data_IF_147123643702
#
_entry.id   IF_147123643702
#
_cell.length_a   1.000
_cell.length_b   1.000
_cell.length_c   1.000
_cell.angle_alpha   90.00
_cell.angle_beta   90.00
_cell.angle_gamma   90.00
#
_symmetry.space_group_name_H-M   'P 1'
#
loop_
_entity.id
_entity.type
_entity.pdbx_description
1 polymer ?
#
# COMPACT_ATOMS: atom_id res chain seq x y z
N UNK A 1 43.61 -56.30 20.76
CA UNK A 1 41.91 -56.55 21.00
C UNK A 1 40.88 -55.02 21.31
N UNK A 2 40.33 -54.77 20.63
CA UNK A 2 39.35 -53.07 21.25
C UNK A 2 38.79 -53.03 21.82
N UNK A 3 38.98 -51.68 22.01
CA UNK A 3 37.72 -50.98 21.98
C UNK A 3 37.60 -49.36 22.63
N UNK A 4 37.44 -48.45 22.10
CA UNK A 4 37.41 -46.85 22.26
C UNK A 4 36.15 -46.88 22.31
N UNK A 5 35.96 -46.22 23.78
CA UNK A 5 34.50 -45.36 24.24
C UNK A 5 34.36 -44.13 23.65
N UNK A 6 33.49 -43.93 22.42
CA UNK A 6 32.54 -42.40 22.09
C UNK A 6 31.62 -42.35 22.95
N UNK A 7 31.88 -41.20 24.02
CA UNK A 7 30.77 -40.49 24.48
C UNK A 7 30.39 -39.80 23.36
N UNK A 8 29.05 -40.04 22.79
CA UNK A 8 28.08 -39.43 21.66
C UNK A 8 27.54 -38.09 23.04
N UNK A 9 27.82 -37.44 22.94
CA UNK A 9 26.95 -36.19 23.57
C UNK A 9 25.95 -35.69 22.41
N UNK A 10 24.70 -35.97 22.53
CA UNK A 10 23.75 -35.38 21.18
C UNK A 10 23.39 -34.43 22.53
N UNK A 11 23.89 -33.26 21.55
CA UNK A 11 23.54 -32.16 21.70
C UNK A 11 21.96 -31.49 20.97
N UNK A 12 21.31 -31.82 21.47
CA UNK A 12 19.40 -31.49 20.92
C UNK A 12 19.72 -30.19 21.10
N UNK A 13 19.56 -29.53 19.69
CA UNK A 13 19.56 -27.94 19.63
C UNK A 13 17.94 -27.97 19.83
N UNK A 14 17.60 -27.51 20.75
CA UNK A 14 15.81 -26.84 21.26
C UNK A 14 15.88 -25.75 20.43
N UNK A 15 15.19 -26.34 19.11
CA UNK A 15 14.83 -25.35 18.11
C UNK A 15 13.83 -24.31 18.82
N UNK A 16 14.37 -23.02 19.39
CA UNK A 16 13.68 -21.79 19.67
C UNK A 16 13.29 -21.01 18.67
N UNK A 17 12.22 -22.17 18.23
CA UNK A 17 11.03 -21.10 16.78
C UNK A 17 10.12 -20.90 17.40
N UNK A 18 9.15 -20.20 17.98
CA UNK A 18 7.99 -20.02 18.44
C UNK A 18 8.53 -18.92 18.45
N UNK A 19 8.57 -17.99 17.99
CA UNK A 19 8.55 -16.65 18.01
C UNK A 19 7.01 -16.09 17.58
N UNK A 20 6.47 -15.42 17.36
CA UNK A 20 4.80 -15.65 17.29
C UNK A 20 5.27 -14.42 15.70
N UNK A 21 4.43 -14.99 14.92
CA UNK A 21 4.99 -14.33 13.16
C UNK A 21 3.92 -13.07 13.32
N UNK A 22 3.02 -13.07 14.02
CA UNK A 22 2.33 -11.70 14.15
C UNK A 22 2.68 -10.75 15.05
N UNK A 23 1.77 -9.11 14.32
CA UNK A 23 2.33 -7.83 15.11
C UNK A 23 2.27 -7.85 16.40
N UNK A 24 3.30 -7.72 17.20
CA UNK A 24 3.56 -7.71 18.67
C UNK A 24 3.90 -6.40 19.12
N UNK A 25 4.44 -5.39 18.35
CA UNK A 25 5.19 -4.29 18.49
C UNK A 25 4.53 -3.16 17.79
N UNK A 26 4.82 -2.00 18.03
CA UNK A 26 5.18 -0.45 17.36
C UNK A 26 6.36 -0.95 16.38
N UNK A 27 7.03 -1.72 16.29
CA UNK A 27 8.48 -1.72 15.65
C UNK A 27 8.04 -2.92 14.58
N UNK A 28 6.64 -3.64 14.50
CA UNK A 28 6.59 -4.84 13.76
C UNK A 28 5.42 -3.99 12.82
N UNK A 29 4.27 -3.30 13.08
CA UNK A 29 3.76 -2.58 12.95
C UNK A 29 4.52 -1.14 11.90
N UNK A 30 5.38 -1.06 12.14
CA UNK A 30 5.99 0.05 11.50
C UNK A 30 6.73 -1.11 10.02
N UNK A 31 7.80 -2.18 10.50
CA UNK A 31 8.24 -3.00 9.30
C UNK A 31 6.33 -3.99 8.52
N UNK A 32 5.67 -3.89 8.96
CA UNK A 32 4.42 -3.82 8.09
C UNK A 32 3.93 -2.96 7.19
N UNK A 33 4.00 -1.48 7.67
CA UNK A 33 3.86 -1.07 6.98
C UNK A 33 4.35 -0.09 5.92
N UNK A 34 5.89 -0.50 6.35
CA UNK A 34 7.39 -0.19 5.25
C UNK A 34 7.11 -1.25 3.94
N UNK A 35 6.67 -2.51 4.24
CA UNK A 35 6.40 -3.32 3.16
C UNK A 35 5.43 -2.95 2.32
N UNK A 36 4.24 -1.88 2.64
CA UNK A 36 2.93 -1.26 1.73
C UNK A 36 3.29 0.18 1.36
N UNK A 37 4.41 0.71 1.78
CA UNK A 37 4.66 2.07 1.13
C UNK A 37 5.03 2.84 -0.10
N UNK A 38 5.46 1.66 -0.80
CA UNK A 38 5.73 2.06 -2.16
C UNK A 38 4.11 1.77 -2.73
N UNK A 39 3.37 0.80 -2.08
CA UNK A 39 1.96 0.73 -3.01
C UNK A 39 1.14 1.82 -2.87
N UNK A 40 1.66 2.69 -1.73
CA UNK A 40 0.45 3.93 -2.00
C UNK A 40 0.80 5.24 -2.70
N UNK A 41 1.91 4.64 -3.38
CA UNK A 41 2.16 5.93 -4.55
C UNK A 41 1.92 5.27 -5.90
N UNK A 42 2.23 3.61 -5.94
CA UNK A 42 1.55 3.32 -6.88
C UNK A 42 -0.12 3.44 -7.23
N UNK A 43 -0.80 3.31 -6.10
CA UNK A 43 -2.21 3.40 -5.95
C UNK A 43 -2.53 4.81 -6.43
N UNK A 44 -2.13 5.97 -5.90
CA UNK A 44 -2.80 7.65 -6.31
C UNK A 44 -2.59 7.58 -7.86
N UNK A 45 -1.10 6.91 -8.08
CA UNK A 45 -0.60 6.87 -9.49
C UNK A 45 -1.34 5.97 -10.72
N UNK A 46 -2.07 5.04 -10.07
CA UNK A 46 -2.96 4.17 -10.95
C UNK A 46 -3.96 4.67 -11.20
N UNK A 47 -4.55 5.76 -10.08
CA UNK A 47 -5.94 6.43 -9.93
C UNK A 47 -5.60 7.64 -10.83
N UNK A 48 -4.70 8.29 -11.07
CA UNK A 48 -4.46 9.49 -11.96
C UNK A 48 -4.93 8.53 -13.92
N UNK A 49 -4.08 7.79 -13.76
CA UNK A 49 -4.40 6.42 -15.06
C UNK A 49 -5.45 6.23 -15.27
N UNK A 50 -6.28 5.54 -14.66
CA UNK A 50 -7.82 5.44 -14.20
C UNK A 50 -8.36 7.10 -14.63
N UNK A 51 -7.98 7.91 -13.91
CA UNK A 51 -8.91 9.50 -14.34
C UNK A 51 -9.04 9.63 -15.63
N UNK A 52 -7.09 9.85 -16.32
CA UNK A 52 -6.83 10.14 -17.49
C UNK A 52 -7.49 9.57 -18.88
N UNK A 53 -7.62 8.08 -18.26
CA UNK A 53 -8.28 7.55 -19.30
C UNK A 53 -9.76 7.02 -19.33
N UNK A 54 -10.46 7.84 -18.60
CA UNK A 54 -11.94 7.38 -18.57
C UNK A 54 -12.85 8.51 -19.21
N UNK A 55 -13.40 7.38 -20.11
CA UNK A 55 -14.71 7.94 -20.49
C UNK A 55 -15.89 8.29 -20.27
N UNK A 56 -16.06 7.46 -18.92
CA UNK A 56 -17.11 8.13 -18.51
C UNK A 56 -17.03 7.85 -17.05
N UNK A 57 -17.98 7.69 -16.05
CA UNK A 57 -17.93 7.81 -14.93
C UNK A 57 -17.33 6.79 -13.95
N UNK A 58 -17.00 5.67 -15.03
CA UNK A 58 -16.97 4.25 -14.49
C UNK A 58 -14.92 4.58 -14.93
N UNK A 59 -14.13 3.55 -14.27
CA UNK A 59 -12.77 3.85 -14.26
C UNK A 59 -12.63 2.38 -14.73
N UNK A 60 -12.24 1.75 -15.37
CA UNK A 60 -11.89 0.84 -16.02
C UNK A 60 -10.50 0.26 -15.18
N UNK A 61 -10.30 -1.31 -14.57
CA UNK A 61 -9.07 -1.70 -13.65
C UNK A 61 -8.15 -0.68 -14.08
N UNK A 62 -7.16 -0.43 -13.53
CA UNK A 62 -5.99 -0.03 -13.73
C UNK A 62 -5.01 -0.79 -12.98
N UNK A 63 -4.09 -1.74 -13.55
CA UNK A 63 -3.16 -2.84 -12.58
C UNK A 63 -1.64 -2.72 -12.67
N UNK A 64 -0.71 -3.11 -11.56
CA UNK A 64 0.63 -3.13 -11.68
C UNK A 64 1.00 -4.21 -10.67
N UNK A 65 2.31 -4.25 -11.38
CA UNK A 65 3.05 -5.43 -10.32
C UNK A 65 3.59 -4.95 -9.11
N UNK A 66 3.69 -5.98 -8.07
CA UNK A 66 4.61 -5.54 -7.38
C UNK A 66 5.94 -5.77 -7.25
N UNK A 67 7.00 -5.47 -6.24
CA UNK A 67 8.63 -5.37 -7.17
C UNK A 67 8.98 -6.54 -6.90
N UNK A 68 8.45 -7.21 -6.14
CA UNK A 68 9.02 -8.99 -6.56
C UNK A 68 7.36 -9.69 -6.82
N UNK A 69 6.67 -9.68 -6.37
CA UNK A 69 5.81 -10.35 -6.76
C UNK A 69 3.40 -9.77 -6.70
N UNK A 70 2.99 -10.52 -6.88
CA UNK A 70 1.44 -9.86 -7.13
C UNK A 70 0.92 -8.70 -7.68
N UNK A 71 0.01 -8.45 -7.79
CA UNK A 71 -0.24 -6.87 -8.45
C UNK A 71 -1.17 -5.80 -6.92
N UNK A 72 -1.30 -5.05 -7.34
CA UNK A 72 -1.94 -3.80 -7.36
C UNK A 72 -3.02 -3.74 -8.37
N UNK A 73 -4.57 -3.49 -8.13
CA UNK A 73 -5.57 -3.43 -8.72
C UNK A 73 -6.42 -1.68 -8.02
N UNK A 74 -6.68 -1.35 -8.89
CA UNK A 74 -7.15 0.15 -8.57
C UNK A 74 -8.33 0.44 -9.97
N UNK A 75 -9.78 0.42 -9.47
CA UNK A 75 -11.05 0.75 -10.17
C UNK A 75 -12.05 1.47 -9.38
N UNK A 76 -12.71 1.81 -9.65
CA UNK A 76 -13.86 2.77 -9.27
C UNK A 76 -14.28 3.85 -10.09
N UNK A 77 -15.05 4.85 -9.19
CA UNK A 77 -15.56 6.17 -9.97
C UNK A 77 -14.87 7.29 -9.76
N UNK A 78 -14.80 8.59 -11.32
CA UNK A 78 -14.48 9.36 -11.41
C UNK A 78 -15.25 10.53 -11.66
N UNK A 79 -15.42 11.95 -11.11
CA UNK A 79 -16.30 12.75 -11.86
C UNK A 79 -16.03 13.34 -13.23
N UNK A 80 -16.75 13.67 -14.22
CA UNK A 80 -16.56 13.65 -15.52
C UNK A 80 -17.58 14.83 -15.60
N UNK A 81 -17.79 16.13 -14.67
CA UNK A 81 -18.36 17.47 -14.67
C UNK A 81 -17.45 18.25 -15.31
N UNK A 82 -17.78 19.46 -16.18
CA UNK A 82 -16.89 20.51 -16.67
C UNK A 82 -16.47 20.68 -15.54
N UNK A 83 -16.29 20.74 -14.19
CA UNK A 83 -15.34 21.88 -13.24
C UNK A 83 -14.39 21.45 -13.23
N UNK A 84 -13.44 21.99 -12.91
CA UNK A 84 -12.06 21.95 -12.83
C UNK A 84 -12.01 21.30 -11.17
N UNK A 85 -12.63 21.15 -10.71
CA UNK A 85 -13.10 20.42 -9.27
C UNK A 85 -12.92 19.08 -9.29
N UNK A 86 -12.57 17.83 -9.42
CA UNK A 86 -12.98 16.75 -9.44
C UNK A 86 -13.25 15.64 -8.15
N UNK A 87 -13.65 14.98 -8.33
CA UNK A 87 -13.46 13.71 -7.02
C UNK A 87 -13.58 12.36 -7.87
N UNK A 88 -12.81 11.68 -7.16
CA UNK A 88 -12.31 9.87 -7.13
C UNK A 88 -12.68 9.30 -6.30
N UNK A 89 -13.05 8.41 -6.32
CA UNK A 89 -13.89 7.10 -5.37
C UNK A 89 -13.55 5.69 -5.55
N UNK A 90 -12.31 5.47 -5.68
CA UNK A 90 -11.73 4.42 -5.93
C UNK A 90 -11.43 2.88 -4.76
N UNK A 91 -11.51 1.89 -5.78
CA UNK A 91 -11.13 0.78 -4.30
C UNK A 91 -9.75 0.03 -4.88
N UNK A 92 -8.84 -0.38 -3.99
CA UNK A 92 -7.86 -0.77 -4.04
C UNK A 92 -8.08 -2.30 -3.90
N UNK A 93 -7.60 -3.07 -4.75
CA UNK A 93 -7.00 -4.90 -4.76
C UNK A 93 -5.89 -5.34 -4.41
N UNK A 94 -5.45 -5.60 -3.50
CA UNK A 94 -3.78 -6.21 -3.55
C UNK A 94 -4.34 -8.03 -3.55
N UNK A 95 -3.30 -8.69 -4.32
CA UNK A 95 -3.23 -10.35 -5.12
C UNK A 95 -1.88 -10.15 -4.75
N UNK A 96 -1.60 -11.07 -3.73
CA UNK A 96 -0.41 -11.53 -3.50
C UNK A 96 0.70 -10.86 -3.17
N UNK A 97 0.30 -9.46 -3.51
CA UNK A 97 1.69 -8.28 -3.24
C UNK A 97 2.79 -8.34 -2.31
N UNK A 98 3.74 -7.82 -3.21
CA UNK A 98 5.00 -8.09 -2.36
C UNK A 98 5.94 -7.01 -2.88
N UNK A 99 6.55 -5.79 -2.45
CA UNK A 99 7.22 -5.06 -2.81
C UNK A 99 9.20 -5.63 -2.16
N UNK A 100 9.23 -6.08 -0.80
CA UNK A 100 10.31 -6.49 -0.30
C UNK A 100 10.41 -8.26 -0.48
N UNK A 101 9.43 -9.00 -0.86
CA UNK A 101 9.45 -10.19 -1.04
C UNK A 101 9.72 -11.00 0.78
N UNK A 102 9.65 -10.30 1.44
CA UNK A 102 9.22 -10.73 2.78
C UNK A 102 7.84 -11.15 3.19
N UNK A 103 7.18 -9.76 2.67
CA UNK A 103 5.44 -9.99 3.59
C UNK A 103 5.14 -9.61 1.68
N UNK A 104 3.71 -10.63 2.27
CA UNK A 104 2.67 -10.39 1.03
C UNK A 104 1.28 -9.58 1.78
N UNK A 105 0.94 -9.37 0.80
CA UNK A 105 -0.20 -8.12 1.29
C UNK A 105 -1.26 -8.68 0.00
N UNK A 106 -2.74 -9.32 0.66
CA UNK A 106 -3.89 -9.08 0.32
C UNK A 106 -4.83 -8.68 0.65
N UNK A 107 -6.09 -8.22 -0.70
CA UNK A 107 -7.25 -7.41 0.40
C UNK A 107 -8.27 -8.45 0.23
N UNK A 108 -9.35 -8.74 1.07
CA UNK A 108 -10.23 -9.48 1.17
C UNK A 108 -11.70 -8.82 0.61
N UNK A 109 -12.80 -9.24 0.97
CA UNK A 109 -14.14 -9.05 -0.14
C UNK A 109 -14.30 -7.50 0.34
N UNK A 110 -13.80 -6.76 1.76
CA UNK A 110 -14.22 -5.81 1.69
C UNK A 110 -12.94 -4.84 1.32
N UNK A 111 -13.08 -4.10 0.18
CA UNK A 111 -11.32 -3.29 -0.46
C UNK A 111 -11.73 -1.83 0.01
N UNK A 112 -10.00 -2.03 0.27
CA UNK A 112 -9.47 -0.71 0.72
C UNK A 112 -10.18 0.64 0.13
N UNK A 113 -10.70 1.88 0.58
CA UNK A 113 -10.88 3.19 -0.61
C UNK A 113 -9.97 4.18 -0.40
N UNK A 114 -9.57 4.76 -2.03
CA UNK A 114 -8.92 5.36 -2.08
C UNK A 114 -9.66 6.39 -2.72
N UNK A 115 -10.06 7.45 -1.25
CA UNK A 115 -10.31 8.80 -1.99
C UNK A 115 -9.65 9.87 -2.64
N UNK A 116 -10.29 10.64 -3.60
CA UNK A 116 -9.29 11.66 -4.13
C UNK A 116 -10.39 12.92 -4.42
N UNK A 117 -9.46 13.99 -4.19
CA UNK A 117 -10.32 15.14 -4.66
C UNK A 117 -9.16 16.53 -5.07
N UNK A 118 -9.44 16.60 -6.47
CA UNK A 118 -8.58 17.54 -6.98
C UNK A 118 -9.12 18.64 -6.91
N UNK A 119 -8.58 19.98 -6.50
CA UNK A 119 -9.07 21.35 -7.23
C UNK A 119 -7.92 21.75 -7.74
N UNK A 120 -8.67 22.64 -8.96
CA UNK A 120 -7.93 23.60 -10.08
C UNK A 120 -7.18 22.82 -10.42
N UNK A 121 -7.73 21.46 -11.38
CA UNK A 121 -7.03 20.07 -12.28
C UNK A 121 -6.52 21.71 -13.72
N UNK A 122 -5.63 21.71 -13.84
CA UNK A 122 -4.27 20.50 -13.84
C UNK A 122 -3.08 21.08 -12.74
N UNK A 123 -3.10 22.07 -12.18
CA UNK A 123 -1.88 22.85 -11.45
C UNK A 123 -2.40 23.40 -10.08
N UNK A 124 -3.66 22.14 -9.36
CA UNK A 124 -4.22 22.81 -7.79
C UNK A 124 -3.69 21.67 -7.13
N UNK A 125 -4.61 21.47 -6.44
CA UNK A 125 -4.51 20.78 -5.21
C UNK A 125 -4.83 18.90 -5.06
N UNK A 126 -4.27 18.07 -4.66
CA UNK A 126 -5.06 17.14 -4.77
C UNK A 126 -4.84 16.90 -2.83
N UNK A 127 -5.69 16.36 -2.46
CA UNK A 127 -6.27 15.69 -0.84
C UNK A 127 -7.05 14.57 -1.17
N UNK A 128 -6.73 13.73 -0.28
CA UNK A 128 -7.35 12.20 -0.22
C UNK A 128 -6.67 11.28 0.93
N UNK A 129 -7.47 10.24 0.78
CA UNK A 129 -7.30 9.15 1.85
C UNK A 129 -7.11 7.61 1.53
N UNK A 130 -6.60 6.28 1.98
CA UNK A 130 -6.51 5.72 1.91
C UNK A 130 -7.29 4.81 3.34
N UNK A 131 -7.70 4.56 3.15
CA UNK A 131 -8.48 3.55 4.46
C UNK A 131 -9.23 1.59 4.10
N UNK A 132 -8.33 0.93 4.69
CA UNK A 132 -8.56 -0.42 4.44
C UNK A 132 -7.79 -1.14 5.27
N UNK A 133 -8.52 -2.46 4.92
CA UNK A 133 -7.87 -3.70 6.00
C UNK A 133 -6.88 -4.65 4.89
N UNK A 134 -5.65 -5.17 4.81
CA UNK A 134 -4.60 -5.98 4.29
C UNK A 134 -4.36 -7.23 5.26
N UNK A 135 -4.68 -8.76 4.69
CA UNK A 135 -4.14 -9.13 5.25
C UNK A 135 -2.12 -9.96 4.54
N UNK A 136 -1.63 -9.74 5.64
CA UNK A 136 -0.35 -10.23 5.56
C UNK A 136 -0.21 -11.73 5.76
N UNK A 137 1.31 -11.92 5.08
CA UNK A 137 1.60 -13.34 5.13
C UNK A 137 3.11 -13.51 4.98
N UNK A 138 3.89 -14.05 5.99
CA UNK A 138 5.24 -14.22 5.60
C UNK A 138 6.15 -13.77 6.99
N UNK A 139 7.32 -12.70 6.82
CA UNK A 139 7.91 -12.51 7.72
C UNK A 139 7.10 -11.73 8.84
N UNK A 140 6.23 -11.14 8.84
CA UNK A 140 4.82 -10.80 9.04
C UNK A 140 3.65 -11.28 9.00
N UNK A 141 2.57 -11.37 9.81
CA UNK A 141 1.39 -12.57 9.64
C UNK A 141 0.19 -11.56 10.55
N UNK A 142 -1.53 -11.48 10.33
CA UNK A 142 -2.05 -11.04 10.35
C UNK A 142 -2.94 -10.25 9.85
N UNK A 143 -3.29 -9.07 10.31
CA UNK A 143 -4.18 -8.00 9.61
C UNK A 143 -3.44 -6.75 9.94
N UNK A 144 -3.26 -6.08 8.90
CA UNK A 144 -2.74 -4.57 8.88
C UNK A 144 -3.66 -3.57 8.58
N UNK A 145 -4.60 -2.67 9.65
CA UNK A 145 -5.27 -1.68 8.75
C UNK A 145 -4.46 -0.12 8.55
N UNK A 146 -4.67 0.30 7.61
CA UNK A 146 -4.18 1.53 7.33
C UNK A 146 -5.71 2.65 7.64
N UNK A 147 -5.15 3.70 7.97
CA UNK A 147 -6.22 4.83 7.97
C UNK A 147 -5.00 6.20 7.49
N UNK A 148 -4.56 6.52 6.22
CA UNK A 148 -4.39 7.48 6.07
C UNK A 148 -4.62 8.51 5.09
N UNK A 149 -4.41 10.07 5.15
CA UNK A 149 -4.48 10.85 4.71
C UNK A 149 -3.69 11.56 3.88
N UNK A 150 -3.85 12.00 2.76
CA UNK A 150 -2.95 12.86 1.94
C UNK A 150 -3.42 14.02 0.86
N UNK A 151 -1.97 14.57 0.98
CA UNK A 151 -2.24 16.18 0.44
C UNK A 151 -1.24 16.56 -0.53
N UNK A 152 -1.49 16.96 -1.83
CA UNK A 152 -0.16 17.51 -2.90
C UNK A 152 -0.28 18.70 -3.64
N UNK A 153 0.66 18.95 -4.38
CA UNK A 153 0.38 19.96 -5.32
C UNK A 153 -0.05 19.07 -6.62
N UNK A 154 -0.77 19.25 -7.62
CA UNK A 154 -1.15 18.78 -9.47
C UNK A 154 -0.09 19.34 -10.25
N UNK A 155 0.24 18.62 -11.32
CA UNK A 155 0.57 19.15 -12.66
C UNK A 155 0.10 18.55 -13.66
N UNK A 156 0.24 19.10 -14.90
CA UNK A 156 0.02 18.40 -16.17
C UNK A 156 1.14 17.57 -16.59
N UNK A 157 0.95 16.37 -16.97
CA UNK A 157 1.80 15.84 -17.39
C UNK A 157 2.72 16.21 -18.45
N UNK A 158 4.25 15.42 -18.16
CA UNK A 158 5.09 16.15 -19.06
C UNK A 158 5.42 15.44 -20.25
N UNK A 159 4.52 14.06 -20.56
CA UNK A 159 4.16 13.40 -21.66
C UNK A 159 3.14 13.98 -22.76
N UNK A 160 2.18 14.45 -21.90
CA UNK A 160 0.62 15.10 -22.15
C UNK A 160 0.09 16.58 -21.18
N UNK A 161 0.21 17.11 -21.67
CA UNK A 161 -0.28 18.30 -20.66
C UNK A 161 -2.03 18.52 -20.60
N UNK A 162 -2.55 17.32 -21.59
CA UNK A 162 -4.03 17.31 -21.23
C UNK A 162 -4.57 16.50 -20.01
N UNK A 163 -3.41 15.52 -19.58
CA UNK A 163 -3.55 14.62 -18.18
C UNK A 163 -2.87 15.40 -17.24
N UNK A 164 -3.38 14.91 -16.14
CA UNK A 164 -3.37 15.30 -14.53
C UNK A 164 -2.82 14.34 -14.10
N UNK A 165 -1.21 14.97 -13.46
CA UNK A 165 -0.51 14.18 -12.03
C UNK A 165 -0.29 14.83 -10.82
N UNK A 166 0.07 14.33 -9.82
CA UNK A 166 0.97 14.55 -8.49
C UNK A 166 1.76 14.81 -8.97
N UNK A 167 2.12 15.98 -8.54
CA UNK A 167 3.52 16.47 -8.05
C UNK A 167 4.72 15.86 -7.25
N UNK A 168 5.68 15.24 -8.29
CA UNK A 168 6.30 14.77 -6.70
C UNK A 168 6.98 15.47 -6.25
N UNK A 169 7.85 15.25 -5.08
CA UNK A 169 8.12 15.83 -3.37
C UNK A 169 6.82 16.72 -3.02
N UNK A 170 5.95 16.88 -3.74
CA UNK A 170 4.56 17.25 -2.33
C UNK A 170 3.83 16.39 -1.90
N UNK A 171 3.51 15.55 -2.18
CA UNK A 171 2.58 14.14 -2.00
C UNK A 171 3.09 13.78 -0.05
N UNK A 172 2.44 14.64 0.60
CA UNK A 172 2.40 14.47 2.33
C UNK A 172 1.65 13.52 2.76
N UNK A 173 1.68 12.58 3.53
CA UNK A 173 0.93 11.39 4.28
C UNK A 173 0.94 11.47 5.59
N UNK A 174 -0.03 11.36 6.33
CA UNK A 174 -0.33 10.98 7.31
C UNK A 174 -1.32 10.10 7.97
N UNK A 175 -0.74 9.70 9.31
CA UNK A 175 -1.99 8.29 9.38
C UNK A 175 -1.53 7.33 10.29
N UNK A 176 -2.31 6.06 10.58
CA UNK A 176 -2.20 5.31 11.61
C UNK A 176 -1.80 3.83 10.33
N UNK A 177 -0.68 3.53 10.69
CA UNK A 177 -0.90 1.59 10.18
C UNK A 177 -0.55 0.49 11.83
N UNK A 178 -1.64 0.03 11.57
CA UNK A 178 -2.75 -0.13 13.32
C UNK A 178 -2.26 -2.00 12.84
N UNK A 179 -1.76 -2.71 13.50
CA UNK A 179 -1.77 -4.31 13.22
C UNK A 179 -1.64 -4.99 15.21
N UNK A 180 -2.46 -5.95 15.34
CA UNK A 180 -2.73 -7.00 16.37
C UNK A 180 -2.12 -5.77 17.36
N UNK A 181 -1.35 -6.01 18.55
CA UNK A 181 -1.31 -4.78 19.28
C UNK A 181 -0.20 -3.75 19.29
N UNK A 182 0.29 -3.55 18.39
CA UNK A 182 1.03 -2.34 17.43
C UNK A 182 0.74 -1.53 16.83
N UNK A 183 0.89 -0.25 16.84
CA UNK A 183 0.67 1.30 16.16
C UNK A 183 1.58 2.43 15.70
N UNK A 184 1.69 2.02 14.51
CA UNK A 184 2.70 3.21 13.81
C UNK A 184 1.97 4.23 13.16
N UNK A 185 2.66 5.41 13.48
CA UNK A 185 2.19 6.77 13.12
C UNK A 185 2.88 7.03 11.71
N UNK A 186 2.11 7.52 10.74
CA UNK A 186 2.61 7.68 9.45
C UNK A 186 2.72 9.26 9.66
N UNK A 187 3.81 9.52 8.91
CA UNK A 187 4.10 10.89 8.73
C UNK A 187 5.38 10.87 7.46
N UNK A 188 5.38 11.53 6.24
CA UNK A 188 5.84 11.41 5.51
C UNK A 188 5.57 12.31 3.94
N UNK A 189 6.87 12.87 3.32
CA UNK A 189 6.69 13.58 2.69
C UNK A 189 7.80 12.82 1.06
N UNK A 190 6.66 13.25 -0.33
CA UNK A 190 7.24 12.75 -1.28
C UNK A 190 6.99 12.97 -2.68
#
# INVERSE_FOLDING_TARGET
MFRTAQFVIAFSLVLVGCGSSGVSSDEDARRAYEGLDDSIDKAITLGFQGFNAATSANVAPQTANGAKTGTITISGQVDQGASTNKTMNLIEELKDYSDDGEITYNTNETLPVLSMKLSKVPTGTLEGSLDGRFTMAGALEGDLTLSLTFTGELQPSPDDESKVERKPGTTHITGTAASGDGNYNVDLTR
#
